data_IF_951953705178
#
_entry.id   IF_951953705178
#
_cell.length_a   1.000
_cell.length_b   1.000
_cell.length_c   1.000
_cell.angle_alpha   90.00
_cell.angle_beta   90.00
_cell.angle_gamma   90.00
#
_symmetry.space_group_name_H-M   'P 1'
#
loop_
_entity.id
_entity.type
_entity.pdbx_description
1 polymer ?
#
# COMPACT_ATOMS: atom_id res chain seq x y z
N UNK A 1 -8.59 -27.08 -11.55
CA UNK A 1 -6.66 -27.47 -10.74
C UNK A 1 -6.90 -25.69 -9.92
N UNK A 2 -6.78 -26.31 -8.72
CA UNK A 2 -6.61 -25.47 -7.76
C UNK A 2 -4.66 -24.62 -7.97
N UNK A 3 -4.99 -23.58 -8.37
CA UNK A 3 -3.76 -22.56 -8.50
C UNK A 3 -3.78 -22.35 -6.99
N UNK A 4 -2.86 -23.24 -6.47
CA UNK A 4 -2.52 -23.01 -5.07
C UNK A 4 -1.20 -22.06 -4.86
N UNK A 5 -1.15 -20.55 -5.47
CA UNK A 5 -0.24 -19.47 -5.79
C UNK A 5 0.36 -19.83 -4.00
N UNK A 6 2.21 -20.62 -4.03
CA UNK A 6 2.58 -20.50 -3.24
C UNK A 6 3.15 -19.19 -2.69
N UNK A 7 2.89 -18.71 -1.83
CA UNK A 7 2.82 -17.08 -0.97
C UNK A 7 4.34 -17.23 -0.98
N UNK A 8 5.23 -17.85 -1.19
CA UNK A 8 6.52 -18.52 -1.20
C UNK A 8 7.01 -17.50 -2.06
N UNK A 9 6.28 -17.70 -3.76
CA UNK A 9 7.23 -17.18 -5.17
C UNK A 9 6.39 -15.85 -5.25
N UNK A 10 6.04 -15.20 -4.71
CA UNK A 10 5.45 -13.57 -4.85
C UNK A 10 7.12 -13.06 -4.52
N UNK A 11 8.02 -12.91 -5.10
CA UNK A 11 9.31 -12.01 -5.39
C UNK A 11 9.00 -10.77 -5.72
N UNK A 12 7.92 -10.04 -6.31
CA UNK A 12 7.70 -8.77 -6.92
C UNK A 12 6.31 -8.22 -6.55
N UNK A 13 5.87 -6.87 -6.77
CA UNK A 13 5.02 -6.14 -6.02
C UNK A 13 3.89 -6.44 -7.12
N UNK A 14 4.33 -6.61 -8.37
CA UNK A 14 3.14 -7.41 -9.56
C UNK A 14 2.20 -8.69 -9.32
N UNK A 15 3.61 -9.58 -8.65
CA UNK A 15 2.84 -10.82 -8.42
C UNK A 15 1.92 -10.84 -7.01
N UNK A 16 2.80 -10.13 -5.83
CA UNK A 16 2.01 -9.88 -4.97
C UNK A 16 0.45 -9.12 -5.01
N UNK A 17 0.39 -8.20 -5.43
CA UNK A 17 -0.39 -7.58 -6.02
C UNK A 17 -1.81 -8.55 -6.59
N UNK A 18 -1.41 -9.14 -7.60
CA UNK A 18 -2.19 -10.35 -8.75
C UNK A 18 -2.60 -11.16 -7.37
N UNK A 19 -1.83 -11.75 -6.73
CA UNK A 19 -2.31 -12.80 -5.50
C UNK A 19 -3.17 -12.15 -4.58
N UNK A 20 -3.02 -11.03 -3.95
CA UNK A 20 -4.07 -10.20 -3.41
C UNK A 20 -5.56 -10.14 -4.13
N UNK A 21 -5.75 -9.39 -5.07
CA UNK A 21 -6.48 -9.35 -5.93
C UNK A 21 -7.90 -10.57 -6.41
N UNK A 22 -6.65 -12.20 -6.07
CA UNK A 22 -7.70 -13.06 -6.61
C UNK A 22 -7.53 -13.83 -4.83
N UNK A 23 -7.25 -12.98 -3.75
CA UNK A 23 -7.55 -13.65 -2.42
C UNK A 23 -8.72 -13.06 -1.84
N UNK A 24 -9.81 -13.93 -0.96
CA UNK A 24 -10.53 -13.49 -0.19
C UNK A 24 -10.40 -12.86 1.40
N UNK A 25 -10.97 -11.76 1.22
CA UNK A 25 -10.33 -11.53 2.50
C UNK A 25 -10.60 -12.33 4.06
N UNK A 26 -11.26 -13.17 3.73
CA UNK A 26 -11.29 -13.75 4.77
C UNK A 26 -10.52 -14.88 4.61
N UNK A 27 -9.57 -15.63 3.75
CA UNK A 27 -8.62 -16.22 3.46
C UNK A 27 -7.70 -16.24 4.45
N UNK A 28 -7.53 -17.62 4.86
CA UNK A 28 -6.07 -18.01 5.72
C UNK A 28 -4.86 -17.27 5.04
N UNK A 29 -4.63 -16.96 3.91
CA UNK A 29 -3.75 -16.28 3.18
C UNK A 29 -3.81 -15.30 3.28
N UNK A 30 -4.53 -14.24 3.70
CA UNK A 30 -4.72 -12.86 3.68
C UNK A 30 -3.60 -12.12 4.61
N UNK A 31 -3.73 -12.86 5.87
CA UNK A 31 -2.53 -12.02 7.15
C UNK A 31 -1.11 -12.35 6.22
N UNK A 32 -0.84 -13.62 5.54
CA UNK A 32 0.56 -13.94 5.22
C UNK A 32 0.60 -12.70 3.99
N UNK A 33 -0.49 -12.59 3.31
CA UNK A 33 -0.16 -11.40 1.98
C UNK A 33 0.30 -10.08 2.54
N UNK A 34 -0.98 -9.96 3.99
CA UNK A 34 -0.75 -8.60 4.38
C UNK A 34 0.81 -7.89 5.31
N UNK A 35 1.77 -9.28 5.14
CA UNK A 35 3.05 -9.24 5.97
C UNK A 35 3.83 -9.04 4.59
N UNK A 36 3.49 -9.94 3.15
CA UNK A 36 4.52 -9.58 2.26
C UNK A 36 4.29 -8.29 2.10
N UNK A 37 3.13 -7.70 1.89
CA UNK A 37 3.28 -6.44 1.32
C UNK A 37 3.90 -5.40 2.82
N UNK A 38 3.76 -5.23 3.86
CA UNK A 38 4.58 -4.35 4.40
C UNK A 38 6.26 -4.61 4.40
N UNK A 39 6.53 -5.78 3.52
CA UNK A 39 8.06 -6.06 3.76
C UNK A 39 8.32 -5.17 1.85
N UNK A 40 7.63 -5.10 1.20
CA UNK A 40 7.45 -3.72 0.03
C UNK A 40 7.65 -2.45 0.33
N UNK A 41 6.56 -2.39 1.54
CA UNK A 41 6.31 -0.73 1.70
C UNK A 41 7.43 -0.97 2.27
N UNK A 42 8.34 -1.42 3.45
CA UNK A 42 9.53 -0.91 4.06
C UNK A 42 11.24 -0.84 3.08
N UNK A 43 10.69 -1.49 1.70
CA UNK A 43 11.96 -1.05 0.91
C UNK A 43 10.92 -0.88 -0.15
N UNK A 44 9.99 0.78 -0.35
CA UNK A 44 9.16 0.75 -1.52
C UNK A 44 10.25 0.98 -2.16
N UNK A 45 11.72 1.67 -2.44
CA UNK A 45 12.77 2.27 -3.37
C UNK A 45 13.17 0.95 -4.57
N UNK A 46 12.89 -0.21 -4.35
CA UNK A 46 12.82 -1.58 -4.87
C UNK A 46 11.97 -1.30 -5.98
N UNK A 47 10.16 -0.82 -5.57
CA UNK A 47 9.91 -0.82 -6.63
C UNK A 47 9.52 0.36 -7.37
N UNK A 48 9.64 -0.47 -8.75
CA UNK A 48 10.61 0.31 -10.00
C UNK A 48 8.83 0.86 -10.73
N UNK A 49 7.67 0.48 -10.29
CA UNK A 49 6.27 1.01 -11.28
C UNK A 49 5.66 1.60 -10.46
N UNK A 50 4.94 2.77 -10.93
CA UNK A 50 4.34 3.89 -10.07
C UNK A 50 3.00 2.79 -10.08
N UNK A 51 2.09 1.88 -10.81
CA UNK A 51 1.26 1.07 -10.45
C UNK A 51 1.46 -0.03 -9.48
N UNK A 52 2.43 -0.23 -8.90
CA UNK A 52 2.74 -1.37 -7.96
C UNK A 52 2.30 -0.60 -6.92
N UNK A 53 3.17 0.59 -7.06
CA UNK A 53 3.26 1.46 -5.24
C UNK A 53 2.01 2.30 -4.95
N UNK A 54 1.25 2.72 -6.13
CA UNK A 54 -0.13 3.06 -5.74
C UNK A 54 -0.81 1.34 -5.06
N UNK A 55 -0.70 0.46 -5.90
CA UNK A 55 -1.92 -0.86 -5.65
C UNK A 55 -1.34 -1.48 -4.31
N UNK A 56 0.10 -1.00 -3.85
CA UNK A 56 0.17 -1.51 -2.28
C UNK A 56 -0.05 -0.71 -1.64
N UNK A 57 -0.14 0.96 -1.22
CA UNK A 57 -0.55 2.11 -0.62
C UNK A 57 -2.08 2.09 -0.62
N UNK A 58 -3.02 1.72 -1.52
CA UNK A 58 -4.02 1.31 -1.78
C UNK A 58 -5.03 -0.08 -0.93
N UNK A 59 -3.96 -0.68 -1.02
CA UNK A 59 -4.33 -2.40 0.10
C UNK A 59 -4.22 -1.51 1.53
N UNK A 60 -3.04 -0.63 1.58
CA UNK A 60 -2.62 -0.89 3.16
C UNK A 60 -4.26 0.29 3.18
N UNK A 61 -4.28 1.62 2.65
CA UNK A 61 -5.68 2.65 3.29
C UNK A 61 -7.26 1.64 3.35
N UNK A 62 -7.23 0.34 2.56
CA UNK A 62 -8.19 -0.62 2.61
C UNK A 62 -8.21 -1.40 3.65
N UNK A 63 -7.08 -1.53 4.31
CA UNK A 63 -7.14 -2.11 5.31
C UNK A 63 -7.34 -1.36 6.81
N UNK A 64 -6.99 -0.37 6.87
CA UNK A 64 -7.06 0.86 7.76
C UNK A 64 -8.61 1.41 7.42
N UNK A 65 -9.52 0.88 6.54
CA UNK A 65 -11.45 1.32 6.36
C UNK A 65 -10.83 2.79 5.87
N UNK A 66 -10.08 3.32 5.12
CA UNK A 66 -9.90 4.86 4.50
C UNK A 66 -10.00 4.32 3.15
N UNK A 67 -11.10 4.83 2.35
CA UNK A 67 -11.80 4.84 1.38
C UNK A 67 -11.08 6.36 0.88
N UNK A 68 -10.50 6.41 -0.33
CA UNK A 68 -10.22 7.78 -1.00
C UNK A 68 -11.12 8.36 -1.35
N UNK A 69 -11.39 9.92 -1.77
CA UNK A 69 -12.99 10.41 -1.76
C UNK A 69 -12.27 11.16 -3.12
N UNK A 70 -11.41 10.67 -3.98
CA UNK A 70 -11.43 11.69 -5.31
C UNK A 70 -10.03 11.89 -4.99
N UNK A 71 -9.50 12.19 -3.94
CA UNK A 71 -7.79 12.76 -3.50
C UNK A 71 -7.22 12.02 -4.05
N UNK A 72 -6.25 12.59 -4.13
CA UNK A 72 -4.60 12.54 -4.23
C UNK A 72 -3.96 11.62 -2.77
N UNK A 73 -2.91 10.83 -3.28
CA UNK A 73 -2.76 10.26 -1.99
C UNK A 73 -1.88 11.34 -0.33
N UNK A 74 -1.29 12.65 -1.05
CA UNK A 74 -1.43 13.88 0.00
C UNK A 74 -2.30 14.28 0.15
N UNK A 75 -3.45 14.71 -0.02
CA UNK A 75 -4.52 14.97 0.13
C UNK A 75 -4.83 14.13 1.05
N UNK A 76 -4.46 12.76 1.27
CA UNK A 76 -5.41 11.69 1.86
C UNK A 76 -4.59 11.96 3.22
N UNK A 77 -3.13 12.02 3.17
CA UNK A 77 -2.22 12.12 4.45
C UNK A 77 -2.51 13.72 5.04
N UNK A 78 -2.70 14.61 4.35
CA UNK A 78 -3.68 15.76 5.10
C UNK A 78 -4.61 15.66 5.97
N UNK A 79 -5.62 15.04 4.94
CA UNK A 79 -7.05 14.74 5.81
C UNK A 79 -7.00 13.82 6.93
N UNK A 80 -6.16 12.77 7.19
CA UNK A 80 -5.62 11.87 8.49
C UNK A 80 -4.62 12.38 9.41
N UNK A 81 -3.97 13.37 9.08
CA UNK A 81 -3.46 14.75 9.97
C UNK A 81 -4.77 15.37 10.61
N UNK A 82 -5.43 16.09 10.04
CA UNK A 82 -6.10 16.69 10.32
C UNK A 82 -7.13 15.78 11.10
N UNK A 83 -7.27 14.75 10.86
CA UNK A 83 -8.49 14.07 11.73
C UNK A 83 -7.87 13.58 13.21
N UNK A 84 -6.72 13.47 13.10
CA UNK A 84 -5.38 13.20 14.06
C UNK A 84 -5.12 14.61 15.22
N UNK A 85 -5.38 15.45 14.65
CA UNK A 85 -5.17 17.04 15.21
C UNK A 85 -6.77 17.14 16.20
N UNK A 86 -7.68 17.27 15.35
CA UNK A 86 -9.59 17.23 15.67
C UNK A 86 -9.98 16.34 17.01
N UNK A 87 -9.21 15.16 16.75
CA UNK A 87 -9.46 13.97 17.54
C UNK A 87 -7.91 13.82 18.77
N UNK A 88 -7.16 14.43 19.07
CA UNK A 88 -6.04 15.08 19.70
C UNK A 88 -5.46 13.17 19.72
N UNK A 89 -5.13 12.94 18.93
CA UNK A 89 -4.88 11.71 18.84
C UNK A 89 -4.10 11.49 17.68
N UNK A 90 -3.11 10.28 17.75
CA UNK A 90 -1.80 10.10 16.73
C UNK A 90 -2.42 8.68 15.93
N UNK A 91 -3.59 8.31 16.22
CA UNK A 91 -4.03 7.30 15.06
C UNK A 91 -3.21 6.78 13.87
N UNK A 92 -3.24 7.69 13.03
CA UNK A 92 -2.93 7.79 11.44
C UNK A 92 -1.51 8.16 11.43
N UNK A 93 -0.59 8.57 12.31
CA UNK A 93 0.48 8.96 12.15
C UNK A 93 1.39 8.09 10.86
N UNK A 94 1.35 6.49 11.39
CA UNK A 94 2.37 5.66 10.45
C UNK A 94 1.93 5.25 9.08
N UNK A 95 0.67 5.71 8.76
CA UNK A 95 0.00 5.21 7.76
C UNK A 95 0.57 7.27 6.82
N UNK A 96 0.14 8.00 7.50
CA UNK A 96 0.36 9.09 6.98
C UNK A 96 1.74 9.29 6.36
N UNK A 97 3.16 8.78 7.49
CA UNK A 97 4.40 8.28 7.04
C UNK A 97 4.80 7.42 6.08
N UNK A 98 3.62 6.37 5.94
CA UNK A 98 3.79 5.52 4.08
C UNK A 98 3.54 6.26 3.40
N UNK A 99 2.07 6.73 3.36
CA UNK A 99 1.55 7.13 2.23
C UNK A 99 2.70 8.45 1.37
N UNK A 100 3.91 9.87 2.88
CA UNK A 100 4.44 10.14 1.79
C UNK A 100 5.86 9.61 1.57
N UNK A 101 6.15 8.42 2.08
CA UNK A 101 6.76 7.81 1.49
C UNK A 101 6.86 7.08 -0.05
N UNK A 102 5.51 6.71 0.09
CA UNK A 102 5.11 6.47 -1.21
C UNK A 102 4.68 7.63 -2.57
N UNK A 103 4.23 8.95 -2.10
CA UNK A 103 4.46 10.09 -2.97
C UNK A 103 5.84 10.54 -3.14
N UNK A 104 6.89 10.24 -2.50
CA UNK A 104 8.02 10.52 -2.63
C UNK A 104 8.96 9.53 -3.49
N UNK A 105 8.48 8.24 -3.53
CA UNK A 105 8.44 7.38 -4.61
C UNK A 105 7.98 7.46 -6.13
N UNK A 106 7.07 7.41 -5.91
CA UNK A 106 6.37 7.85 -7.28
C UNK A 106 7.02 9.15 -8.27
N UNK A 107 7.30 10.39 -7.08
CA UNK A 107 7.99 11.75 -7.99
C UNK A 107 9.07 11.26 -8.64
N UNK A 108 10.21 10.27 -7.65
CA UNK A 108 11.33 9.60 -8.26
C UNK A 108 10.97 8.91 -9.42
N UNK A 109 10.57 7.70 -9.83
CA UNK A 109 9.97 7.21 -10.42
C UNK A 109 9.60 8.02 -11.78
N UNK A 110 8.31 8.87 -11.40
CA UNK A 110 8.43 10.04 -12.53
C UNK A 110 9.54 10.70 -13.32
N UNK A 111 10.36 11.17 -12.29
CA UNK A 111 11.91 11.79 -12.53
C UNK A 111 12.52 11.46 -13.44
N UNK A 112 12.96 9.82 -13.13
CA UNK A 112 13.44 8.82 -13.98
C UNK A 112 13.31 8.29 -15.22
N UNK A 113 11.97 8.37 -15.47
CA UNK A 113 11.40 8.70 -17.01
C UNK A 113 10.78 9.43 -17.92
N UNK A 114 11.48 10.24 -17.58
CA UNK A 114 11.96 11.81 -18.47
C UNK A 114 13.18 11.99 -19.58
#
# INVERSE_FOLDING_TARGET
MSDHLDLQNATTADELLRLYVSTDDNDLLMPALCKKRDQFLDNLDDVSNAAEVTGLIHWLLRENHISPQGETLDEIADRLGDLDIEANTDNYSELIFMIKIAVARLDDIMLDNI
#
